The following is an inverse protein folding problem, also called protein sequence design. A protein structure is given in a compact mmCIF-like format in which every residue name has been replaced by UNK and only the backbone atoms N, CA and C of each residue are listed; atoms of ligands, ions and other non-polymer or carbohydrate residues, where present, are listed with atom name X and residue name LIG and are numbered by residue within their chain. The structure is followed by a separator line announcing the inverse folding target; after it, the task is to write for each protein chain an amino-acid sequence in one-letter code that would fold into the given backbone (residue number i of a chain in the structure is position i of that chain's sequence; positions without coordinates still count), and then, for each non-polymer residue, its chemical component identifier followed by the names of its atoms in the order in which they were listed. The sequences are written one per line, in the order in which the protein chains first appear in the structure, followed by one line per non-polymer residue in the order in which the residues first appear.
data_IF_550753942964
#
_entry.id   IF_550753942964
#
_cell.length_a   1.000
_cell.length_b   1.000
_cell.length_c   1.000
_cell.angle_alpha   90.00
_cell.angle_beta   90.00
_cell.angle_gamma   90.00
#
_symmetry.space_group_name_H-M   'P 1'
#
loop_
_entity.id
_entity.type
_entity.pdbx_description
1 polymer ?
#
# COMPACT_ATOMS: atom_id res chain seq x y z
N UNK A 1 -10.56 -3.78 26.80
CA UNK A 1 -10.55 -2.40 26.07
C UNK A 1 -10.12 -2.39 24.89
N UNK A 2 -10.82 -2.49 23.79
CA UNK A 2 -10.65 -2.12 22.28
C UNK A 2 -9.37 -0.66 22.25
N UNK A 3 -8.49 -0.95 21.96
CA UNK A 3 -7.45 0.65 21.78
C UNK A 3 -8.41 1.10 20.77
N UNK A 4 -9.00 2.15 20.89
CA UNK A 4 -9.13 3.16 19.51
C UNK A 4 -8.42 3.63 18.80
N UNK A 5 -8.04 2.71 17.26
CA UNK A 5 -7.34 2.93 16.65
C UNK A 5 -7.70 4.55 15.70
N UNK A 6 -6.68 5.27 16.01
CA UNK A 6 -6.94 6.70 15.28
C UNK A 6 -7.40 6.44 13.61
N UNK A 7 -8.29 6.49 12.67
CA UNK A 7 -8.46 6.58 11.81
C UNK A 7 -9.22 8.13 11.65
N UNK A 8 -8.61 9.37 11.63
CA UNK A 8 -8.79 10.60 11.02
C UNK A 8 -8.38 10.78 9.89
N UNK A 9 -8.74 11.19 8.53
CA UNK A 9 -8.75 12.40 7.82
C UNK A 9 -8.85 13.41 8.44
N UNK A 10 -7.89 14.54 8.07
CA UNK A 10 -8.66 16.49 8.78
C UNK A 10 -9.98 16.20 8.19
N UNK A 11 -10.20 15.79 7.10
CA UNK A 11 -11.33 16.36 6.52
C UNK A 11 -12.68 15.84 6.60
N UNK A 12 -12.98 14.84 7.69
CA UNK A 12 -14.15 13.82 7.66
C UNK A 12 -14.71 15.06 9.05
N UNK A 13 -16.34 15.14 8.48
CA UNK A 13 -16.88 15.85 9.12
C UNK A 13 -17.85 14.90 10.50
N UNK A 14 -18.30 15.30 11.32
CA UNK A 14 -18.98 14.72 12.08
C UNK A 14 -20.34 13.78 11.49
N UNK A 15 -20.91 14.46 11.00
CA UNK A 15 -21.97 13.45 10.21
C UNK A 15 -21.52 12.67 9.18
N UNK A 16 -20.61 12.40 8.47
CA UNK A 16 -19.36 11.36 7.62
C UNK A 16 -19.29 10.19 8.81
N UNK A 17 -18.68 11.02 10.15
CA UNK A 17 -18.74 9.87 11.04
C UNK A 17 -19.89 9.16 11.28
N UNK A 18 -21.03 9.55 11.87
CA UNK A 18 -21.80 8.86 11.95
C UNK A 18 -22.78 8.00 10.82
N UNK A 19 -22.91 8.60 9.43
CA UNK A 19 -23.19 7.33 8.54
C UNK A 19 -21.69 6.47 8.31
N UNK A 20 -20.60 6.33 8.92
CA UNK A 20 -19.80 5.25 8.98
C UNK A 20 -20.35 4.51 9.73
N UNK A 21 -20.66 4.68 10.94
CA UNK A 21 -21.14 3.79 11.96
C UNK A 21 -22.37 3.18 12.06
N UNK A 22 -23.26 3.87 11.31
CA UNK A 22 -24.32 3.32 10.62
C UNK A 22 -24.01 1.82 10.01
N UNK A 23 -22.86 2.06 8.85
CA UNK A 23 -22.37 0.98 7.87
C UNK A 23 -22.08 0.26 8.51
N UNK A 24 -21.27 0.43 9.61
CA UNK A 24 -20.48 -0.93 10.30
C UNK A 24 -21.66 -1.47 11.04
N UNK A 25 -22.85 -0.79 11.98
CA UNK A 25 -23.91 -1.47 12.27
C UNK A 25 -24.15 -2.32 11.79
N UNK A 26 -25.05 -2.15 10.25
CA UNK A 26 -25.56 -2.86 9.06
C UNK A 26 -24.73 -4.42 9.14
N UNK A 27 -23.50 -3.77 8.50
CA UNK A 27 -22.73 -4.87 8.47
C UNK A 27 -22.44 -6.18 9.56
N UNK A 28 -22.22 -5.53 11.13
CA UNK A 28 -22.18 -6.23 12.33
C UNK A 28 -23.84 -7.17 12.04
N UNK A 29 -24.95 -6.70 11.69
CA UNK A 29 -26.22 -6.76 11.82
C UNK A 29 -26.70 -7.51 10.29
N UNK A 30 -26.01 -8.19 9.53
CA UNK A 30 -25.89 -9.04 8.66
C UNK A 30 -27.05 -10.32 8.98
N UNK A 31 -28.20 -10.08 8.05
CA UNK A 31 -29.62 -10.85 8.52
C UNK A 31 -29.27 -12.33 8.10
N UNK A 32 -27.87 -13.30 7.00
CA UNK A 32 -27.89 -13.72 6.74
C UNK A 32 -26.67 -14.84 7.64
N UNK A 33 -25.99 -15.39 6.77
CA UNK A 33 -24.81 -16.29 6.68
C UNK A 33 -23.84 -15.44 6.38
N UNK A 34 -22.55 -15.72 7.03
CA UNK A 34 -21.35 -15.16 6.99
C UNK A 34 -20.83 -15.33 5.55
N UNK A 35 -21.16 -16.22 5.18
CA UNK A 35 -21.06 -16.72 3.00
C UNK A 35 -21.46 -15.62 2.92
N UNK A 36 -22.99 -16.11 2.78
CA UNK A 36 -23.23 -14.78 1.65
C UNK A 36 -23.27 -13.02 1.83
N UNK A 37 -22.66 -12.94 2.95
CA UNK A 37 -22.11 -11.47 3.38
C UNK A 37 -20.34 -11.46 3.03
N UNK A 38 -19.90 -12.64 2.74
CA UNK A 38 -18.80 -12.48 1.91
C UNK A 38 -18.67 -12.17 0.50
N UNK A 39 -19.69 -12.97 0.11
CA UNK A 39 -20.34 -12.68 -1.52
C UNK A 39 -20.54 -11.58 -1.80
N UNK A 40 -21.52 -10.65 -0.53
CA UNK A 40 -21.69 -9.84 -0.95
C UNK A 40 -21.36 -8.40 -0.32
N UNK A 41 -19.69 -8.66 -0.17
CA UNK A 41 -19.26 -7.50 0.32
C UNK A 41 -19.46 -5.94 -0.49
N UNK A 42 -19.44 -6.03 -1.82
CA UNK A 42 -19.80 -4.51 -2.05
C UNK A 42 -20.93 -3.62 -1.89
N UNK A 43 -21.95 -4.38 -0.89
CA UNK A 43 -22.72 -3.61 -0.25
C UNK A 43 -22.61 -2.99 0.29
N UNK A 44 -21.06 -2.88 1.46
CA UNK A 44 -20.70 -2.74 2.20
C UNK A 44 -19.53 -1.18 2.12
N UNK A 45 -19.21 -1.40 0.61
CA UNK A 45 -17.87 -0.54 0.10
C UNK A 45 -19.01 0.98 0.35
N UNK A 46 -17.68 2.17 0.82
CA UNK A 46 -18.24 3.31 0.70
C UNK A 46 -17.16 3.84 -0.71
N UNK A 47 -17.34 4.86 -0.52
CA UNK A 47 -16.77 5.30 -2.31
C UNK A 47 -15.45 5.69 -1.91
N UNK A 48 -14.83 5.90 -1.18
CA UNK A 48 -13.41 6.34 -0.48
C UNK A 48 -12.57 4.66 -0.47
N UNK A 49 -12.87 3.63 -0.35
CA UNK A 49 -12.89 2.25 -0.18
C UNK A 49 -12.87 1.91 -1.61
N UNK A 50 -13.78 2.32 -2.15
CA UNK A 50 -14.13 1.58 -3.84
C UNK A 50 -12.63 2.56 -4.55
N UNK A 51 -12.77 3.82 -4.25
CA UNK A 51 -11.90 4.76 -4.65
C UNK A 51 -10.46 3.86 -4.89
N UNK A 52 -9.92 3.77 -3.76
CA UNK A 52 -8.84 3.19 -3.49
C UNK A 52 -8.55 1.56 -4.32
N UNK A 53 -9.47 0.86 -4.24
CA UNK A 53 -9.35 -0.31 -4.72
C UNK A 53 -9.13 -0.07 -6.58
N UNK A 54 -10.22 0.83 -6.96
CA UNK A 54 -9.91 1.29 -8.68
C UNK A 54 -8.81 1.83 -9.01
N UNK A 55 -7.94 2.60 -7.57
CA UNK A 55 -6.74 3.19 -8.13
C UNK A 55 -6.00 2.46 -8.15
N UNK A 56 -5.83 1.17 -7.01
CA UNK A 56 -5.14 -0.20 -6.96
C UNK A 56 -4.96 -0.67 -8.34
N UNK A 57 -6.17 -1.17 -9.20
CA UNK A 57 -6.53 -1.78 -10.08
C UNK A 57 -5.50 -0.98 -11.33
N UNK A 58 -5.97 0.32 -11.73
CA UNK A 58 -5.10 1.37 -12.22
C UNK A 58 -3.81 1.00 -12.40
N UNK A 59 -3.32 1.37 -11.42
CA UNK A 59 -1.78 1.09 -11.04
C UNK A 59 -1.41 -0.15 -11.73
N UNK A 60 -1.77 -1.35 -11.58
CA UNK A 60 -1.88 -2.88 -11.54
C UNK A 60 -1.64 -2.70 -13.18
N UNK A 61 -2.81 -2.50 -13.84
CA UNK A 61 -2.81 -2.51 -15.09
C UNK A 61 -2.11 -2.01 -16.12
N UNK A 62 -0.99 -0.85 -15.71
CA UNK A 62 0.12 -0.28 -16.33
C UNK A 62 1.16 -1.23 -16.30
N UNK A 63 0.76 -2.18 -15.76
CA UNK A 63 2.26 -2.99 -15.48
C UNK A 63 2.17 -3.94 -16.28
N UNK A 64 1.30 -4.75 -16.87
CA UNK A 64 0.86 -5.86 -17.41
C UNK A 64 1.53 -6.14 -18.52
N UNK A 65 1.71 -5.39 -19.11
CA UNK A 65 3.53 -5.29 -20.57
C UNK A 65 5.04 -4.85 -19.38
N UNK A 66 5.10 -4.97 -18.42
CA UNK A 66 6.31 -4.79 -17.92
C UNK A 66 6.46 -5.94 -16.89
N UNK A 67 7.67 -6.27 -17.16
CA UNK A 67 8.76 -7.24 -16.35
C UNK A 67 9.25 -6.82 -15.24
N UNK A 68 8.71 -7.81 -13.73
CA UNK A 68 9.12 -7.27 -12.56
C UNK A 68 7.84 -8.01 -11.50
N UNK A 69 8.69 -7.78 -10.47
CA UNK A 69 7.80 -7.49 -8.96
C UNK A 69 7.20 -6.32 -8.64
N UNK A 70 5.77 -6.80 -7.85
CA UNK A 70 4.95 -5.56 -6.79
C UNK A 70 5.32 -5.81 -6.01
N UNK A 71 6.33 -4.63 -5.50
CA UNK A 71 6.46 -3.95 -4.49
C UNK A 71 5.53 -2.59 -3.00
N UNK A 72 5.22 -3.29 -2.15
CA UNK A 72 4.49 -2.56 -1.87
C UNK A 72 5.30 -1.67 0.00
N UNK A 73 5.48 -0.41 0.13
CA UNK A 73 5.58 -0.07 1.15
C UNK A 73 4.74 0.56 2.26
N UNK A 74 4.85 0.34 3.48
CA UNK A 74 4.15 1.08 4.48
C UNK A 74 2.79 0.15 4.06
N UNK A 75 2.86 -1.40 4.20
CA UNK A 75 1.33 -2.21 4.22
C UNK A 75 0.50 -1.76 4.93
N UNK A 76 0.38 -1.71 6.16
CA UNK A 76 -0.33 -1.74 7.57
C UNK A 76 -1.40 -2.79 7.75
N UNK A 77 -2.14 -2.64 7.38
CA UNK A 77 -3.65 -3.41 7.10
C UNK A 77 -3.57 -4.59 6.11
N UNK A 78 -2.74 -4.70 5.39
CA UNK A 78 -2.07 -5.40 3.88
C UNK A 78 -3.40 -5.11 2.42
N UNK A 79 -4.12 -4.44 2.49
CA UNK A 79 -5.38 -3.98 1.72
C UNK A 79 -4.84 -3.60 0.56
N UNK A 80 -3.88 -3.30 0.55
CA UNK A 80 -3.45 -3.14 -1.17
C UNK A 80 -2.33 -4.41 -1.84
N UNK A 81 -1.90 -4.82 -0.85
CA UNK A 81 -1.20 -5.76 -0.80
C UNK A 81 -1.98 -7.41 -1.47
N UNK A 82 -3.27 -7.03 -0.45
CA UNK A 82 -4.37 -8.25 -0.98
C UNK A 82 -5.05 -8.07 -2.52
N UNK A 83 -5.25 -6.89 -2.51
CA UNK A 83 -5.64 -6.20 -3.80
C UNK A 83 -4.99 -6.77 -4.76
N UNK A 84 -3.11 -6.12 -4.96
CA UNK A 84 -2.57 -6.84 -5.89
C UNK A 84 -2.43 -8.08 -6.51
N UNK A 85 -2.53 -8.83 -4.98
CA UNK A 85 -2.42 -10.07 -5.38
C UNK A 85 -3.73 -10.64 -6.11
N UNK A 86 -4.71 -10.31 -5.58
CA UNK A 86 -5.81 -10.96 -6.67
C UNK A 86 -6.06 -10.12 -8.13
N UNK A 87 -5.44 -8.76 -8.18
CA UNK A 87 -5.34 -8.75 -9.28
C UNK A 87 -4.27 -9.45 -10.25
N UNK A 88 -3.32 -9.74 -9.64
CA UNK A 88 -2.29 -11.05 -10.04
C UNK A 88 -2.80 -12.34 -10.81
N UNK A 89 -3.74 -12.78 -9.85
CA UNK A 89 -4.23 -14.19 -9.89
C UNK A 89 -5.95 -13.45 -11.32
N UNK A 90 -6.10 -12.36 -11.28
CA UNK A 90 -6.92 -11.78 -12.20
C UNK A 90 -6.63 -11.67 -13.73
N UNK A 91 -5.57 -10.54 -13.73
CA UNK A 91 -4.67 -10.62 -14.91
C UNK A 91 -3.62 -11.50 -15.33
N UNK A 92 -2.93 -12.02 -14.76
CA UNK A 92 -1.69 -12.84 -14.88
C UNK A 92 -1.67 -14.38 -14.06
N UNK A 93 -2.45 -15.06 -14.32
CA UNK A 93 -3.13 -16.49 -13.81
C UNK A 93 -1.82 -17.05 -13.45
N UNK A 94 -1.40 -17.28 -14.79
CA UNK A 94 -0.13 -17.96 -15.16
C UNK A 94 1.54 -17.70 -14.73
N UNK A 95 1.56 -16.15 -14.61
CA UNK A 95 3.00 -15.21 -14.32
C UNK A 95 3.02 -16.21 -13.30
N UNK A 96 4.50 -16.83 -13.32
CA UNK A 96 4.71 -17.90 -12.12
C UNK A 96 6.30 -17.00 -11.67
N UNK A 97 6.67 -15.97 -12.02
CA UNK A 97 7.89 -15.13 -12.21
C UNK A 97 7.18 -13.62 -11.11
N UNK A 98 6.37 -13.13 -11.19
CA UNK A 98 5.73 -11.93 -10.65
C UNK A 98 5.54 -12.05 -9.17
N UNK A 99 6.37 -11.56 -8.48
CA UNK A 99 5.93 -11.76 -6.74
C UNK A 99 5.28 -10.57 -6.35
N UNK A 100 4.20 -10.01 -5.42
CA UNK A 100 3.81 -9.25 -4.78
C UNK A 100 4.40 -9.21 -2.92
N UNK A 101 5.18 -8.27 -2.91
CA UNK A 101 6.24 -8.18 -1.71
C UNK A 101 5.58 -7.04 -0.75
N UNK A 102 5.53 -6.93 0.22
CA UNK A 102 5.27 -5.59 1.12
C UNK A 102 6.41 -5.77 2.54
N UNK A 103 6.91 -4.41 2.06
CA UNK A 103 7.39 -4.39 3.38
C UNK A 103 7.02 -3.01 4.57
N UNK A 104 6.91 -3.74 5.82
CA UNK A 104 6.33 -2.89 6.95
C UNK A 104 6.96 -3.45 8.38
N UNK A 105 6.91 -2.59 9.18
CA UNK A 105 7.32 -2.83 10.43
C UNK A 105 6.27 -3.50 11.00
N UNK A 106 5.18 -3.05 10.70
CA UNK A 106 3.60 -3.63 11.76
C UNK A 106 3.63 -3.21 13.48
N UNK A 107 4.81 -2.09 13.95
CA UNK A 107 4.76 -1.80 15.05
C UNK A 107 4.88 0.06 14.54
N UNK A 108 4.22 0.55 13.42
CA UNK A 108 3.87 2.16 13.11
C UNK A 108 5.60 2.52 12.58
N UNK A 109 5.49 4.14 12.63
CA UNK A 109 7.02 5.07 12.03
C UNK A 109 8.13 4.36 12.97
N UNK A 110 8.74 3.93 12.44
CA UNK A 110 10.38 3.75 13.15
C UNK A 110 11.11 4.67 13.22
N UNK A 111 11.23 5.78 12.57
CA UNK A 111 11.81 7.34 13.25
C UNK A 111 10.69 8.34 12.59
N UNK A 112 11.18 9.67 12.89
CA UNK A 112 10.54 11.08 12.49
C UNK A 112 11.14 11.99 12.58
N UNK A 113 11.24 12.59 11.68
CA UNK A 113 12.39 13.67 10.55
C UNK A 113 11.76 14.80 10.80
N UNK A 114 12.43 16.15 10.44
CA UNK A 114 11.89 17.78 11.03
C UNK A 114 11.05 17.72 9.82
N UNK A 115 10.74 17.40 8.44
CA UNK A 115 10.06 17.59 7.79
C UNK A 115 8.29 17.09 8.17
N UNK A 116 8.50 15.92 9.44
CA UNK A 116 7.31 15.71 9.77
C UNK A 116 6.86 16.63 10.58
N UNK A 117 7.78 17.59 11.45
CA UNK A 117 7.47 18.60 12.40
C UNK A 117 6.42 19.58 11.86
N UNK A 118 6.54 19.87 10.56
CA UNK A 118 5.53 20.58 9.27
C UNK A 118 4.58 20.19 9.47
N UNK A 119 3.35 18.94 9.24
CA UNK A 119 2.46 18.39 9.08
C UNK A 119 1.58 17.59 10.70
N UNK A 120 1.17 17.08 10.42
CA UNK A 120 0.52 16.41 11.40
C UNK A 120 0.60 16.08 12.85
N UNK A 121 1.44 16.78 13.34
CA UNK A 121 1.83 16.30 14.69
C UNK A 121 1.09 14.96 16.07
N UNK A 122 -0.16 15.21 15.71
CA UNK A 122 -0.86 14.25 17.03
C UNK A 122 -0.89 12.64 16.13
N UNK A 123 -0.57 12.70 14.57
CA UNK A 123 -0.29 11.13 13.91
C UNK A 123 1.06 11.21 13.72
N UNK A 124 1.92 11.95 13.57
CA UNK A 124 3.29 11.84 12.76
C UNK A 124 3.84 11.36 14.35
N UNK A 125 4.10 10.56 14.75
CA UNK A 125 5.16 10.43 16.06
C UNK A 125 5.64 9.03 15.52
N UNK A 126 6.68 8.53 16.99
CA UNK A 126 6.87 7.08 16.73
C UNK A 126 5.82 6.22 17.27
N UNK A 127 5.64 4.89 16.14
CA UNK A 127 5.08 4.29 16.35
C UNK A 127 3.35 4.63 16.08
N UNK A 128 3.53 5.91 15.24
CA UNK A 128 2.47 6.32 14.95
C UNK A 128 1.60 5.12 13.80
N UNK A 129 0.84 5.19 13.57
CA UNK A 129 0.08 3.93 12.79
C UNK A 129 0.13 2.59 12.55
N UNK A 130 0.42 2.17 13.99
CA UNK A 130 0.78 0.80 13.92
C UNK A 130 0.00 -0.31 14.35
N UNK A 131 -0.44 -1.58 14.19
CA UNK A 131 -1.02 -2.66 13.84
C UNK A 131 -0.79 -2.82 15.20
N UNK A 132 -1.86 -4.25 15.44
CA UNK A 132 -2.41 -4.99 16.81
C UNK A 132 -0.79 -6.08 16.27
N UNK A 133 -0.57 -6.61 18.16
CA UNK A 133 0.40 -7.34 17.99
C UNK A 133 0.28 -8.39 17.03
N UNK A 134 1.57 -8.90 16.45
CA UNK A 134 1.16 -10.16 15.78
C UNK A 134 0.91 -10.49 14.72
N UNK A 135 -0.35 -9.20 14.54
CA UNK A 135 -0.84 -8.77 13.03
C UNK A 135 0.13 -9.58 11.80
N UNK A 136 0.96 -9.01 11.69
CA UNK A 136 1.72 -9.98 9.88
C UNK A 136 1.62 -11.59 9.66
N UNK A 137 1.49 -12.09 11.11
CA UNK A 137 1.24 -13.49 11.40
C UNK A 137 -0.42 -13.82 10.54
N UNK A 138 -1.40 -12.64 11.10
CA UNK A 138 -3.29 -12.18 10.23
C UNK A 138 -2.80 -12.32 9.25
N UNK A 139 -2.49 -11.37 8.47
CA UNK A 139 -1.97 -10.70 7.33
C UNK A 139 -2.14 -12.28 5.97
N UNK A 140 -0.15 -12.73 6.53
CA UNK A 140 0.32 -13.95 5.95
C UNK A 140 -0.98 -15.11 5.71
N UNK A 141 -2.15 -14.86 6.50
CA UNK A 141 -2.97 -16.32 6.37
C UNK A 141 -4.03 -15.74 5.39
N UNK A 142 -4.72 -14.61 5.30
CA UNK A 142 -5.07 -13.83 4.77
C UNK A 142 -4.17 -14.35 2.92
N UNK A 143 -3.36 -13.89 2.70
CA UNK A 143 -2.60 -13.81 1.67
C UNK A 143 -2.69 -15.48 1.31
N UNK A 144 -1.94 -16.07 2.05
CA UNK A 144 -1.89 -17.82 1.39
C UNK A 144 -3.41 -17.90 0.90
N UNK A 145 -4.11 -17.71 1.63
CA UNK A 145 -5.46 -18.51 1.68
C UNK A 145 -5.43 -17.91 -0.15
N UNK A 146 -5.63 -16.30 -0.44
CA UNK A 146 -5.62 -15.46 -1.91
C UNK A 146 -4.65 -15.99 -2.66
N UNK A 147 -3.47 -16.87 -2.35
CA UNK A 147 -2.63 -17.23 -3.29
C UNK A 147 -3.37 -18.80 -4.13
N UNK A 148 -4.28 -19.49 -3.38
CA UNK A 148 -5.04 -20.89 -3.42
C UNK A 148 -5.95 -20.73 -4.20
N UNK A 149 -6.63 -19.84 -4.33
CA UNK A 149 -7.51 -19.02 -5.24
C UNK A 149 -6.82 -18.98 -6.92
N UNK A 150 -5.45 -19.14 -7.37
CA UNK A 150 -4.80 -18.92 -8.48
C UNK A 150 -3.90 -20.46 -8.81
N UNK A 151 -4.62 -20.56 -10.26
CA UNK A 151 -3.52 -22.21 -10.27
C UNK A 151 -2.53 -21.82 -10.55
N UNK A 152 -1.65 -23.02 -10.01
CA UNK A 152 -0.29 -23.86 -9.71
C UNK A 152 0.06 -22.74 -7.99
N UNK A 153 -0.93 -23.12 -7.39
CA UNK A 153 -0.75 -22.07 -6.16
C UNK A 153 0.30 -22.70 -5.10
N UNK A 154 1.33 -24.02 -5.64
CA UNK A 154 2.12 -24.40 -4.48
C UNK A 154 3.51 -23.41 -5.06
N UNK A 155 3.34 -22.29 -5.77
CA UNK A 155 4.43 -21.12 -6.29
C UNK A 155 4.67 -20.18 -5.25
N UNK A 156 5.77 -19.93 -4.56
CA UNK A 156 5.42 -18.81 -3.99
C UNK A 156 5.23 -17.43 -4.28
N UNK A 157 4.13 -16.65 -4.32
CA UNK A 157 3.44 -15.97 -5.42
C UNK A 157 3.37 -13.80 -4.29
N UNK A 158 3.61 -14.49 -3.28
CA UNK A 158 3.80 -13.50 -2.29
C UNK A 158 4.98 -13.42 -0.96
N UNK A 159 4.90 -12.30 -0.95
CA UNK A 159 6.26 -11.89 0.69
C UNK A 159 5.95 -11.19 1.87
N UNK A 160 5.94 -10.81 2.85
CA UNK A 160 6.11 -9.88 3.95
C UNK A 160 7.04 -9.76 4.69
N UNK A 161 7.62 -8.74 4.65
CA UNK A 161 9.51 -8.35 4.63
C UNK A 161 8.58 -7.53 5.91
N UNK A 162 9.18 -8.15 7.45
CA UNK A 162 8.70 -7.33 8.56
C UNK A 162 9.99 -6.76 8.85
N UNK A 163 9.58 -5.37 9.41
CA UNK A 163 10.92 -4.70 10.04
C UNK A 163 10.69 -3.35 9.34
N UNK A 164 11.89 -2.29 9.53
CA UNK A 164 12.13 -0.81 8.69
C UNK A 164 12.23 -1.35 7.39
N UNK A 165 11.25 -0.85 6.72
CA UNK A 165 11.89 -0.87 4.89
C UNK A 165 12.58 -0.38 4.25
N UNK A 166 13.57 0.80 5.12
CA UNK A 166 15.15 1.26 4.92
C UNK A 166 15.67 0.56 4.80
N UNK A 167 15.95 -0.60 5.83
CA UNK A 167 16.95 -1.61 5.96
C UNK A 167 16.48 -2.87 5.49
N UNK A 168 15.22 -3.26 5.22
CA UNK A 168 15.04 -4.35 4.70
C UNK A 168 14.78 -4.64 3.56
N UNK A 169 14.72 -3.31 2.64
CA UNK A 169 14.53 -3.57 1.26
C UNK A 169 15.89 -3.94 0.31
N UNK A 170 17.19 -3.23 1.12
CA UNK A 170 18.53 -3.57 0.33
C UNK A 170 18.88 -4.83 1.10
N UNK A 171 18.53 -5.36 2.06
CA UNK A 171 18.61 -7.01 2.42
C UNK A 171 17.76 -7.84 1.51
N UNK A 172 16.94 -7.08 1.02
CA UNK A 172 16.08 -8.32 0.11
C UNK A 172 16.42 -8.11 -1.47
N UNK A 173 16.65 -6.95 -1.49
CA UNK A 173 17.43 -6.38 -3.17
C UNK A 173 18.98 -7.47 -3.48
N UNK A 174 19.61 -7.12 -1.93
CA UNK A 174 20.62 -7.86 -2.29
C UNK A 174 20.79 -9.67 -2.37
N UNK A 175 19.63 -10.26 -1.43
CA UNK A 175 19.33 -11.39 -1.71
C UNK A 175 19.01 -11.77 -3.46
N UNK A 176 18.22 -11.01 -4.06
CA UNK A 176 17.41 -11.02 -4.87
C UNK A 176 17.80 -10.26 -5.98
N UNK A 177 19.36 -10.40 -6.73
CA UNK A 177 20.02 -9.79 -7.73
C UNK A 177 19.08 -9.57 -9.21
N UNK A 178 17.87 -10.50 -9.45
CA UNK A 178 17.22 -11.18 -10.55
C UNK A 178 16.13 -9.97 -10.24
N UNK A 179 15.93 -9.22 -8.88
CA UNK A 179 14.66 -8.26 -9.50
C UNK A 179 14.52 -7.70 -9.95
N UNK A 180 13.25 -7.25 -10.75
CA UNK A 180 13.21 -5.95 -11.64
C UNK A 180 12.00 -5.73 -10.75
N UNK A 181 11.56 -4.12 -11.08
CA UNK A 181 10.27 -3.27 -10.24
C UNK A 181 9.54 -3.45 -11.26
N UNK A 182 8.03 -3.84 -11.57
CA UNK A 182 7.13 -3.40 -12.05
C UNK A 182 6.23 -2.41 -11.79
N UNK A 183 5.73 -2.31 -10.32
CA UNK A 183 5.75 -1.25 -9.92
C UNK A 183 5.95 -1.13 -8.37
N UNK A 184 6.01 -0.45 -8.24
CA UNK A 184 6.51 0.42 -6.58
C UNK A 184 5.28 1.10 -6.10
N UNK A 185 4.51 0.68 -4.74
CA UNK A 185 3.88 1.67 -4.14
C UNK A 185 4.02 1.77 -2.60
N UNK A 186 4.18 3.38 -2.51
CA UNK A 186 4.28 4.20 -1.15
C UNK A 186 3.12 3.94 -0.51
N UNK A 187 3.19 3.81 1.23
CA UNK A 187 2.24 4.79 2.06
C UNK A 187 3.14 4.76 2.93
N UNK A 188 4.04 5.28 3.08
CA UNK A 188 4.76 5.55 4.39
C UNK A 188 4.65 6.79 4.92
N UNK A 189 4.08 7.59 4.55
CA UNK A 189 4.01 9.10 5.08
C UNK A 189 4.92 9.63 5.52
N UNK A 190 5.92 9.29 5.76
CA UNK A 190 7.43 9.94 6.12
C UNK A 190 8.42 9.94 4.95
N UNK A 191 9.09 11.16 5.01
CA UNK A 191 10.42 11.34 4.44
C UNK A 191 11.56 10.30 4.75
N UNK A 192 12.18 10.18 5.54
CA UNK A 192 13.27 9.38 5.78
C UNK A 192 12.94 7.89 4.68
N UNK A 193 12.15 6.96 5.03
CA UNK A 193 12.07 5.67 4.75
C UNK A 193 11.52 5.62 3.08
N UNK A 194 10.54 6.69 3.10
CA UNK A 194 10.75 7.05 1.88
C UNK A 194 11.50 7.24 0.80
N UNK A 195 12.32 8.49 0.91
CA UNK A 195 13.47 8.28 0.12
C UNK A 195 14.92 7.10 0.26
N UNK A 196 15.04 6.68 1.56
CA UNK A 196 16.08 5.28 1.18
C UNK A 196 15.82 4.73 0.38
N UNK A 197 14.18 4.15 0.54
CA UNK A 197 13.30 2.89 -0.64
C UNK A 197 13.18 3.39 -1.86
N UNK A 198 12.62 4.57 -2.44
CA UNK A 198 13.57 5.38 -3.43
C UNK A 198 14.63 4.97 -3.90
N UNK A 199 15.53 5.58 -3.32
CA UNK A 199 16.95 5.41 -3.89
C UNK A 199 17.47 4.10 -3.97
N UNK A 200 17.32 3.12 -2.96
CA UNK A 200 17.29 1.43 -2.77
C UNK A 200 16.44 0.98 -4.28
N UNK A 201 15.73 1.10 -4.74
CA UNK A 201 15.17 0.51 -5.70
C UNK A 201 15.01 1.04 -6.93
N UNK A 202 16.16 2.47 -7.23
CA UNK A 202 15.92 3.13 -8.59
C UNK A 202 16.57 2.28 -9.54
N UNK A 203 17.74 1.58 -9.16
CA UNK A 203 18.66 0.79 -9.86
C UNK A 203 18.03 -0.33 -10.19
N UNK A 204 16.82 -0.84 -10.12
CA UNK A 204 15.99 -2.18 -10.19
C UNK A 204 15.00 -1.65 -10.95
N UNK A 205 14.38 -0.50 -11.35
CA UNK A 205 13.28 -0.03 -12.26
C UNK A 205 14.13 0.55 -13.41
N UNK A 206 12.53 -0.29 -14.79
CA UNK A 206 12.70 -0.20 -15.83
C UNK A 206 12.00 0.62 -16.61
N UNK A 207 12.71 0.98 -17.56
CA UNK A 207 11.10 1.59 -18.78
C UNK A 207 9.85 1.34 -18.32
N UNK A 208 8.98 2.05 -18.17
CA UNK A 208 7.45 1.75 -17.66
C UNK A 208 7.31 1.21 -16.26
N UNK A 209 7.94 1.07 -15.62
CA UNK A 209 8.31 0.52 -14.18
C UNK A 209 6.78 1.97 -13.77
N UNK A 210 5.68 1.57 -13.03
CA UNK A 210 4.91 2.00 -12.41
C UNK A 210 4.93 2.66 -10.95
N UNK A 211 5.63 3.83 -10.50
CA UNK A 211 5.98 4.40 -8.57
C UNK A 211 4.45 5.08 -8.46
N UNK A 212 3.75 4.58 -7.70
CA UNK A 212 2.39 4.82 -7.26
C UNK A 212 2.62 5.48 -5.57
N UNK A 213 1.97 6.61 -5.51
CA UNK A 213 2.34 7.26 -3.79
C UNK A 213 0.69 7.86 -3.49
N UNK A 214 0.61 7.25 -2.19
CA UNK A 214 -0.86 7.61 -1.36
C UNK A 214 -0.92 9.24 -1.58
N UNK A 215 -0.81 9.94 -1.04
CA UNK A 215 -0.66 11.25 -0.88
C UNK A 215 0.19 12.43 -0.77
N UNK A 216 0.58 12.05 -2.28
CA UNK A 216 1.67 13.22 -2.94
C UNK A 216 1.34 14.82 -2.59
N UNK A 217 2.16 15.59 -2.37
CA UNK A 217 1.44 17.16 -2.06
C UNK A 217 0.70 17.17 -1.01
N UNK A 218 0.42 16.10 -0.14
CA UNK A 218 -0.15 16.59 1.77
C UNK A 218 0.74 17.37 2.06
N UNK A 219 -0.53 18.56 2.78
CA UNK A 219 0.26 19.37 3.86
C UNK A 219 0.21 18.44 4.87
N UNK A 220 -0.26 17.98 5.05
CA UNK A 220 -0.37 16.82 6.56
C UNK A 220 1.32 15.76 7.03
N UNK A 221 1.62 15.23 5.94
CA UNK A 221 2.77 14.51 5.16
C UNK A 221 2.96 14.99 4.29
N UNK A 222 4.13 16.33 4.46
CA UNK A 222 4.96 16.46 3.53
C UNK A 222 6.13 15.66 3.41
N UNK A 223 7.04 14.40 3.59
CA UNK A 223 7.79 13.88 3.81
C UNK A 223 7.92 12.99 2.73
N UNK A 224 6.97 12.48 2.10
CA UNK A 224 7.17 11.49 0.95
C UNK A 224 7.04 12.52 -0.88
N UNK A 225 6.28 13.98 -0.43
CA UNK A 225 6.52 14.73 -1.41
C UNK A 225 8.28 15.43 -1.78
N UNK A 226 8.90 15.78 -0.34
CA UNK A 226 10.21 15.89 -0.51
C UNK A 226 11.05 15.02 -1.27
N UNK A 227 11.03 13.76 -0.64
CA UNK A 227 11.26 12.44 -1.12
C UNK A 227 11.58 11.83 -2.66
N UNK A 228 10.17 12.24 -2.87
CA UNK A 228 10.04 12.34 -4.37
C UNK A 228 10.76 13.58 -4.90
N UNK A 229 10.68 14.50 -4.68
CA UNK A 229 11.59 15.77 -5.35
C UNK A 229 13.14 15.30 -5.12
N UNK A 230 13.60 15.26 -4.23
CA UNK A 230 15.47 14.58 -4.31
C UNK A 230 15.55 13.96 -4.90
N UNK A 231 14.79 12.71 -5.01
CA UNK A 231 15.15 11.56 -6.04
C UNK A 231 15.01 11.79 -7.47
N UNK A 232 14.14 12.51 -7.40
CA UNK A 232 13.11 12.51 -9.29
C UNK A 232 13.35 14.19 -9.71
N UNK A 233 13.80 14.85 -8.98
CA UNK A 233 13.96 16.05 -9.25
C UNK A 233 15.15 16.47 -10.23
N UNK A 234 15.75 15.80 -10.12
CA UNK A 234 17.02 16.20 -11.40
C UNK A 234 16.67 15.40 -12.73
N UNK A 235 15.74 14.77 -12.98
CA UNK A 235 15.03 14.27 -13.94
C UNK A 235 13.76 14.60 -14.32
N UNK A 236 13.45 14.90 -14.93
CA UNK A 236 11.81 15.72 -16.00
C UNK A 236 10.97 14.34 -15.92
N UNK A 237 10.38 14.42 -14.88
CA UNK A 237 9.28 13.85 -14.13
C UNK A 237 7.67 14.24 -14.50
N UNK A 238 7.04 13.62 -14.69
CA UNK A 238 5.57 13.88 -14.84
C UNK A 238 4.93 13.08 -13.76
N UNK A 239 4.65 13.80 -12.70
CA UNK A 239 3.43 13.30 -11.65
C UNK A 239 2.07 13.01 -12.16
N UNK A 240 0.94 12.10 -12.25
CA UNK A 240 -0.36 11.93 -12.99
C UNK A 240 -0.71 12.13 -11.78
N UNK A 241 -1.52 12.50 -11.36
CA UNK A 241 -2.88 12.23 -10.65
C UNK A 241 -3.37 10.94 -10.58
N UNK A 242 -4.25 10.57 -9.67
CA UNK A 242 -4.81 9.59 -9.80
C UNK A 242 -6.24 9.68 -10.81
N UNK A 243 -6.95 9.17 -11.50
CA UNK A 243 -8.42 9.55 -12.11
C UNK A 243 -9.76 9.41 -10.73
N UNK A 244 -9.45 8.69 -9.63
CA UNK A 244 -10.54 7.86 -8.32
C UNK A 244 -10.07 8.57 -7.54
N UNK A 245 -8.96 9.37 -7.16
CA UNK A 245 -8.65 10.01 -6.16
C UNK A 245 -7.60 11.38 -6.17
N UNK A 246 -7.69 12.00 -5.93
CA UNK A 246 -7.01 13.77 -6.16
C UNK A 246 -5.85 13.37 -4.85
N UNK A 247 -5.75 12.95 -3.93
CA UNK A 247 -4.38 13.02 -3.08
C UNK A 247 -3.76 11.93 -3.63
N UNK A 248 -4.72 11.02 -4.68
CA UNK A 248 -2.75 10.22 -4.99
C UNK A 248 -2.69 9.58 -6.14
N UNK A 249 -1.29 9.85 -6.28
CA UNK A 249 -0.66 10.04 -7.99
C UNK A 249 -0.02 8.88 -8.33
N UNK A 250 0.83 9.26 -9.41
CA UNK A 250 1.64 7.98 -9.54
C UNK A 250 2.43 8.67 -10.81
N UNK A 251 3.80 8.04 -10.90
CA UNK A 251 5.06 8.12 -11.96
C UNK A 251 5.05 7.23 -12.92
N UNK A 252 5.45 6.93 -14.02
CA UNK A 252 6.10 5.97 -15.02
C UNK A 252 7.79 6.30 -14.48
N UNK A 253 8.44 5.58 -14.98
CA UNK A 253 10.05 5.90 -15.08
C UNK A 253 10.58 5.37 -16.37
N UNK A 254 10.70 6.61 -16.88
CA UNK A 254 11.57 6.58 -18.42
C UNK A 254 12.78 6.50 -18.79
#
# INVERSE_FOLDING_TARGET
MKKKIQTSTSYTSPNEKKNRQILIELFNNWPSSDEFRMRNLGLFQNRINLMRILFMNELYQKTLNITGDVLEFGCRWGQNLSLFLNFRGIYEPYNMQKKIIGFDTFSGFPSISKHENKGNKKIAKLGGFSTTKKYEKYLKKILDYQSTESPASHVERHKLVKGDASKTIKKYLKSNQQTLISLAYFDMDIYKPTKDCLKAIKPYLIKGSVIGFDEPNSKDFPGETIAIKEIFGEIKYKLYQSKFSAGSGYLIFE
#
